data_IF_437615889382
#
_entry.id   IF_437615889382
#
_cell.length_a   1.000
_cell.length_b   1.000
_cell.length_c   1.000
_cell.angle_alpha   90.00
_cell.angle_beta   90.00
_cell.angle_gamma   90.00
#
_symmetry.space_group_name_H-M   'P 1'
#
loop_
_entity.id
_entity.type
_entity.pdbx_description
1 polymer ?
#
# COMPACT_ATOMS: atom_id res chain seq x y z
N UNK A 1 56.07 6.91 -34.42
CA UNK A 1 55.68 6.27 -32.89
C UNK A 1 55.97 7.33 -32.22
N UNK A 2 56.99 8.22 -31.89
CA UNK A 2 57.04 9.12 -30.42
C UNK A 2 56.28 10.24 -30.90
N UNK A 3 55.65 10.81 -31.70
CA UNK A 3 54.99 11.71 -31.98
C UNK A 3 53.58 11.76 -31.92
N UNK A 4 53.19 10.35 -32.38
CA UNK A 4 51.84 9.31 -31.76
C UNK A 4 51.53 9.40 -30.20
N UNK A 5 52.60 8.65 -29.44
CA UNK A 5 52.54 8.67 -28.08
C UNK A 5 52.85 9.96 -27.45
N UNK A 6 53.44 11.41 -27.77
CA UNK A 6 53.57 12.33 -27.04
C UNK A 6 52.15 13.13 -27.00
N UNK A 7 51.21 12.91 -27.87
CA UNK A 7 49.62 13.72 -28.09
C UNK A 7 48.82 12.86 -27.46
N UNK A 8 49.39 11.66 -26.56
CA UNK A 8 48.10 10.89 -26.10
C UNK A 8 48.44 10.29 -24.45
N UNK A 9 47.34 10.02 -24.12
CA UNK A 9 47.83 9.57 -22.54
C UNK A 9 47.69 7.70 -23.00
N UNK A 10 48.75 7.38 -22.08
CA UNK A 10 49.03 6.26 -21.89
C UNK A 10 47.63 5.26 -21.99
N UNK A 11 46.75 5.62 -21.16
CA UNK A 11 45.48 4.93 -20.71
C UNK A 11 45.10 5.18 -22.86
N UNK A 12 44.24 5.99 -23.48
CA UNK A 12 43.95 5.93 -24.15
C UNK A 12 44.22 5.49 -25.15
N UNK A 13 45.56 5.33 -25.67
CA UNK A 13 46.71 4.39 -26.27
C UNK A 13 46.23 2.75 -25.49
N UNK A 14 46.58 2.42 -24.80
CA UNK A 14 45.94 1.11 -24.36
C UNK A 14 44.59 0.56 -24.70
N UNK A 15 43.73 1.23 -24.55
CA UNK A 15 42.38 1.08 -24.54
C UNK A 15 41.56 1.19 -25.99
N UNK A 16 41.73 2.01 -26.30
CA UNK A 16 40.83 2.36 -27.27
C UNK A 16 41.47 2.38 -29.04
N UNK A 17 42.60 2.94 -28.70
CA UNK A 17 43.65 2.93 -29.84
C UNK A 17 44.73 2.26 -30.49
N UNK A 18 44.98 1.17 -29.63
CA UNK A 18 46.11 -0.18 -30.13
C UNK A 18 45.28 -0.71 -30.96
N UNK A 19 44.17 -0.58 -31.44
CA UNK A 19 43.63 -2.09 -32.53
C UNK A 19 43.73 -1.21 -33.33
N UNK A 20 44.18 0.41 -33.64
CA UNK A 20 43.49 1.29 -34.78
C UNK A 20 45.05 1.50 -35.10
N UNK A 21 46.06 1.68 -34.26
CA UNK A 21 47.36 1.74 -34.52
C UNK A 21 48.17 1.42 -35.24
N UNK A 22 48.14 0.51 -35.75
CA UNK A 22 48.66 -0.33 -36.87
C UNK A 22 48.25 0.51 -38.30
N UNK A 23 46.78 0.55 -38.51
CA UNK A 23 46.72 1.21 -39.94
C UNK A 23 46.41 2.62 -39.67
N UNK A 24 47.07 3.31 -38.57
CA UNK A 24 47.68 4.36 -38.60
C UNK A 24 48.80 4.98 -38.72
N UNK A 25 49.81 4.01 -38.54
CA UNK A 25 50.74 3.57 -38.72
C UNK A 25 51.36 3.20 -40.06
N UNK A 26 50.57 2.34 -40.71
CA UNK A 26 50.73 2.33 -42.26
C UNK A 26 50.34 3.35 -43.18
N UNK A 27 49.12 3.64 -43.12
CA UNK A 27 48.68 4.69 -43.57
C UNK A 27 49.90 6.28 -43.38
N UNK A 28 50.71 6.41 -41.83
CA UNK A 28 51.65 7.64 -42.07
C UNK A 28 52.66 7.08 -42.68
N UNK A 29 53.57 5.82 -42.59
CA UNK A 29 54.26 5.24 -42.92
C UNK A 29 54.35 5.28 -44.80
N UNK A 30 53.36 4.87 -45.61
CA UNK A 30 53.09 4.88 -47.01
C UNK A 30 52.86 6.71 -47.72
N UNK A 31 52.21 7.25 -46.71
CA UNK A 31 52.12 8.48 -47.20
C UNK A 31 54.14 9.50 -47.32
N UNK A 32 54.77 8.60 -46.56
CA UNK A 32 55.97 8.94 -46.65
C UNK A 32 56.94 8.14 -47.59
N UNK A 33 56.64 7.05 -47.92
CA UNK A 33 57.59 6.46 -48.83
C UNK A 33 56.74 7.15 -50.36
N UNK A 34 55.53 7.50 -50.48
CA UNK A 34 54.91 8.13 -51.88
C UNK A 34 56.04 9.30 -51.53
N UNK A 35 56.24 10.18 -51.09
CA UNK A 35 56.81 11.21 -50.99
C UNK A 35 58.69 10.86 -51.68
N UNK A 36 59.04 10.09 -51.22
CA UNK A 36 60.39 9.67 -51.82
C UNK A 36 60.43 8.83 -53.01
N UNK A 37 59.23 8.79 -53.82
CA UNK A 37 58.72 8.30 -55.15
C UNK A 37 59.82 6.29 -55.20
N UNK A 38 59.36 5.80 -54.11
CA UNK A 38 60.36 4.46 -54.36
C UNK A 38 58.73 3.81 -54.29
N UNK A 39 58.81 2.75 -55.30
CA UNK A 39 57.64 2.02 -55.58
C UNK A 39 57.53 1.00 -54.66
N UNK A 40 57.66 0.80 -53.24
CA UNK A 40 57.53 0.17 -52.10
C UNK A 40 56.15 0.31 -51.49
N UNK A 41 55.23 -0.68 -51.79
CA UNK A 41 53.92 -0.68 -51.01
C UNK A 41 53.82 -1.36 -49.88
N UNK A 42 53.44 -0.58 -48.71
CA UNK A 42 53.87 -1.24 -47.29
C UNK A 42 52.64 -2.27 -47.18
N UNK A 43 52.05 -3.26 -47.00
CA UNK A 43 50.86 -4.14 -47.24
C UNK A 43 51.03 -4.45 -45.41
N UNK A 44 51.41 -4.24 -44.51
CA UNK A 44 50.82 -4.21 -42.84
C UNK A 44 52.12 -3.94 -42.00
N UNK A 45 51.73 -3.40 -40.88
CA UNK A 45 52.86 -2.63 -39.89
C UNK A 45 51.66 -2.84 -38.41
N UNK A 46 52.41 -3.81 -38.08
CA UNK A 46 52.30 -4.57 -36.92
C UNK A 46 52.82 -4.33 -35.43
N UNK A 47 52.59 -3.32 -34.30
CA UNK A 47 52.81 -3.20 -33.34
C UNK A 47 52.86 -4.27 -32.25
N UNK A 48 53.76 -4.74 -31.79
CA UNK A 48 53.80 -5.50 -30.48
C UNK A 48 52.90 -4.78 -29.10
N UNK A 49 52.09 -5.32 -28.61
CA UNK A 49 51.20 -4.98 -27.37
C UNK A 49 52.70 -4.85 -26.29
N UNK A 50 52.84 -3.75 -25.63
CA UNK A 50 53.72 -3.86 -24.41
C UNK A 50 53.35 -4.89 -23.31
N UNK A 51 53.95 -5.59 -23.12
CA UNK A 51 53.18 -6.93 -21.94
C UNK A 51 53.06 -6.67 -20.89
N UNK A 52 54.10 -5.17 -20.17
CA UNK A 52 53.63 -4.50 -18.96
C UNK A 52 52.70 -3.14 -19.08
N UNK A 53 51.65 -3.88 -18.34
CA UNK A 53 51.32 -2.01 -18.62
C UNK A 53 51.75 -1.20 -16.94
N UNK A 54 52.29 -0.40 -16.38
CA UNK A 54 52.81 0.28 -15.22
C UNK A 54 51.58 0.30 -14.27
N UNK A 55 52.27 -0.39 -13.52
CA UNK A 55 51.20 -0.26 -11.91
C UNK A 55 50.43 0.81 -11.64
N UNK A 56 50.88 1.86 -11.34
CA UNK A 56 49.92 3.15 -11.75
C UNK A 56 48.91 3.46 -12.47
N UNK A 57 49.27 2.58 -13.85
CA UNK A 57 47.53 3.11 -14.90
C UNK A 57 47.10 2.43 -14.04
N UNK A 58 47.28 1.03 -13.64
CA UNK A 58 46.19 -0.27 -13.18
C UNK A 58 45.11 0.41 -11.60
N UNK A 59 46.02 1.18 -10.93
CA UNK A 59 45.40 2.24 -9.85
C UNK A 59 44.49 2.91 -9.95
N UNK A 60 44.75 3.72 -10.57
CA UNK A 60 43.93 4.71 -11.18
C UNK A 60 42.59 4.32 -12.13
N UNK A 61 42.54 3.10 -12.57
CA UNK A 61 41.21 2.39 -13.22
C UNK A 61 40.41 2.03 -12.16
N UNK A 62 41.17 1.34 -10.95
CA UNK A 62 40.16 0.57 -9.72
C UNK A 62 39.50 1.80 -8.84
N UNK A 63 40.64 2.86 -8.83
CA UNK A 63 40.05 4.26 -8.11
C UNK A 63 38.61 4.58 -8.60
N UNK A 64 39.28 4.80 -10.32
CA UNK A 64 37.61 5.34 -11.10
C UNK A 64 36.58 4.61 -11.22
N UNK A 65 37.01 2.86 -11.09
CA UNK A 65 35.68 2.22 -11.48
C UNK A 65 35.12 2.22 -9.76
N UNK A 66 36.20 1.99 -9.06
CA UNK A 66 35.17 2.03 -7.69
C UNK A 66 34.62 3.43 -7.23
N UNK A 67 34.62 4.62 -7.69
CA UNK A 67 34.09 5.80 -7.24
C UNK A 67 32.67 5.55 -8.53
N UNK A 68 33.17 5.00 -9.70
CA UNK A 68 31.52 5.51 -10.51
C UNK A 68 30.50 4.19 -9.76
N UNK A 69 31.21 2.74 -9.20
CA UNK A 69 29.95 2.01 -8.67
C UNK A 69 29.55 2.92 -7.63
N UNK A 70 30.49 3.37 -6.82
CA UNK A 70 29.98 3.70 -5.64
C UNK A 70 28.75 5.53 -5.79
N UNK A 71 28.88 6.11 -6.68
CA UNK A 71 27.95 7.43 -7.33
C UNK A 71 26.46 6.22 -7.80
N UNK A 72 26.70 5.47 -8.50
CA UNK A 72 25.27 4.18 -8.89
C UNK A 72 25.23 3.49 -8.01
N UNK A 73 25.53 3.14 -6.77
CA UNK A 73 24.92 2.50 -5.69
C UNK A 73 24.15 3.96 -4.63
N UNK A 74 25.01 4.76 -4.70
CA UNK A 74 24.07 6.09 -4.26
C UNK A 74 23.11 6.33 -4.79
N UNK A 75 22.55 6.52 -6.32
CA UNK A 75 21.92 6.48 -6.97
C UNK A 75 20.65 5.99 -6.73
N UNK A 76 21.18 4.70 -6.84
CA UNK A 76 20.24 3.65 -6.51
C UNK A 76 19.38 3.31 -5.20
N UNK A 77 20.18 3.37 -4.54
CA UNK A 77 19.62 3.77 -2.83
C UNK A 77 19.02 4.92 -2.75
N UNK A 78 19.10 6.05 -3.21
CA UNK A 78 18.11 7.56 -3.50
C UNK A 78 16.97 7.18 -4.20
N UNK A 79 16.49 6.32 -5.26
CA UNK A 79 15.57 5.84 -6.17
C UNK A 79 15.17 5.21 -5.31
N UNK A 80 15.44 4.60 -4.70
CA UNK A 80 14.65 2.92 -3.49
C UNK A 80 14.19 3.70 -2.82
N UNK A 81 14.70 4.59 -1.86
CA UNK A 81 14.32 5.44 -1.01
C UNK A 81 12.82 6.26 -1.14
N UNK A 82 12.85 7.20 -2.61
CA UNK A 82 11.89 7.72 -2.83
C UNK A 82 10.67 6.96 -3.70
N UNK A 83 10.76 5.89 -4.46
CA UNK A 83 9.93 4.90 -4.23
C UNK A 83 9.61 3.73 -3.49
N UNK A 84 9.99 3.69 -2.24
CA UNK A 84 9.21 3.14 -0.94
C UNK A 84 8.49 4.43 -0.57
N UNK A 85 9.17 5.69 -0.54
CA UNK A 85 7.89 6.77 0.30
C UNK A 85 6.97 6.78 -0.54
N UNK A 86 6.84 7.11 -1.85
CA UNK A 86 5.91 7.04 -2.65
C UNK A 86 4.63 5.75 -2.37
N UNK A 87 5.09 4.72 -2.61
CA UNK A 87 4.70 3.76 -1.88
C UNK A 87 3.70 3.26 -0.60
N UNK A 88 4.35 4.29 0.25
CA UNK A 88 3.49 4.58 1.63
C UNK A 88 2.48 5.54 2.01
N UNK A 89 3.03 6.59 0.82
CA UNK A 89 2.04 7.85 0.77
C UNK A 89 0.85 7.02 -0.25
N UNK A 90 0.90 6.38 -1.04
CA UNK A 90 0.10 5.59 -1.43
C UNK A 90 -0.74 4.56 -1.00
N UNK A 91 -0.28 3.71 0.04
CA UNK A 91 -1.09 3.12 0.51
C UNK A 91 -1.70 3.62 2.11
N UNK A 92 -1.45 4.55 2.29
CA UNK A 92 -1.92 5.70 3.43
C UNK A 92 -2.78 6.42 2.92
N UNK A 93 -3.24 6.93 1.29
CA UNK A 93 -4.32 7.03 0.96
C UNK A 93 -5.52 6.52 0.54
N UNK A 94 -5.29 5.48 0.25
CA UNK A 94 -6.39 4.40 -0.44
C UNK A 94 -6.68 3.74 1.09
N UNK A 95 -5.42 3.80 2.30
CA UNK A 95 -6.45 3.45 3.44
C UNK A 95 -7.44 4.43 4.15
N UNK A 96 -7.12 5.46 3.98
CA UNK A 96 -7.32 6.63 4.23
C UNK A 96 -9.29 7.20 3.37
N UNK A 97 -9.02 6.85 2.44
CA UNK A 97 -10.46 6.41 1.41
C UNK A 97 -11.08 5.57 1.53
N UNK A 98 -10.75 4.16 2.23
CA UNK A 98 -11.61 3.28 2.21
C UNK A 98 -11.95 2.96 3.93
N UNK A 99 -11.53 3.82 4.63
CA UNK A 99 -11.34 4.04 5.66
C UNK A 99 -12.71 4.88 5.78
N UNK A 100 -12.96 5.85 5.11
CA UNK A 100 -13.95 7.11 5.07
C UNK A 100 -14.96 6.34 4.45
N UNK A 101 -14.89 5.35 3.33
CA UNK A 101 -16.22 4.62 2.71
C UNK A 101 -17.34 4.08 3.31
N UNK A 102 -16.27 2.80 4.55
CA UNK A 102 -16.03 2.21 5.50
C UNK A 102 -17.09 3.07 6.62
N UNK A 103 -16.65 4.03 7.16
CA UNK A 103 -17.50 4.74 7.96
C UNK A 103 -18.84 5.66 7.56
N UNK A 104 -19.27 5.61 6.27
CA UNK A 104 -20.13 5.98 5.71
C UNK A 104 -21.49 5.10 5.72
N UNK A 105 -20.77 4.15 4.93
CA UNK A 105 -21.34 2.68 4.98
C UNK A 105 -22.13 1.98 6.59
N UNK A 106 -21.33 2.39 7.55
CA UNK A 106 -21.43 1.89 8.98
C UNK A 106 -22.53 2.74 9.39
N UNK A 107 -22.44 3.95 9.18
CA UNK A 107 -23.39 5.21 9.86
C UNK A 107 -24.51 4.84 9.21
N UNK A 108 -24.75 4.79 7.66
CA UNK A 108 -25.98 4.97 7.29
C UNK A 108 -26.68 3.19 7.64
N UNK A 109 -25.91 2.63 7.75
CA UNK A 109 -26.26 0.77 8.12
C UNK A 109 -26.92 1.33 9.71
N UNK A 110 -26.02 1.84 10.27
CA UNK A 110 -26.50 2.34 11.77
C UNK A 110 -27.63 2.82 11.95
N UNK A 111 -27.77 3.86 11.28
CA UNK A 111 -29.02 4.68 10.65
C UNK A 111 -30.72 3.97 10.50
N UNK A 112 -30.61 3.08 9.25
CA UNK A 112 -31.25 2.05 8.59
C UNK A 112 -31.22 0.88 9.57
N UNK A 113 -30.58 0.89 10.79
CA UNK A 113 -30.84 -0.35 11.88
C UNK A 113 -32.08 0.41 13.19
N UNK A 114 -31.49 1.38 13.08
CA UNK A 114 -32.20 1.95 14.01
C UNK A 114 -33.93 2.71 13.72
N UNK A 115 -33.99 2.91 12.45
CA UNK A 115 -35.31 3.12 11.93
C UNK A 115 -35.96 2.04 11.76
N UNK A 116 -35.33 0.70 11.22
CA UNK A 116 -36.13 -0.64 10.95
C UNK A 116 -36.37 -1.15 12.72
N UNK A 117 -36.23 -0.70 13.56
CA UNK A 117 -36.07 -1.12 14.81
C UNK A 117 -37.34 -0.32 15.42
N UNK A 118 -37.18 0.89 15.12
CA UNK A 118 -38.41 2.01 15.55
C UNK A 118 -39.68 1.90 14.97
N UNK A 119 -39.49 1.36 13.54
CA UNK A 119 -40.81 0.81 12.50
C UNK A 119 -41.45 -0.34 13.38
N UNK A 120 -40.73 -1.15 13.40
CA UNK A 120 -41.05 -2.44 13.95
C UNK A 120 -41.81 -2.53 15.61
N UNK A 121 -41.30 -1.41 16.71
CA UNK A 121 -41.98 -1.66 17.56
C UNK A 121 -43.16 -0.66 17.59
N UNK A 122 -43.21 0.53 16.26
CA UNK A 122 -44.37 1.23 15.90
C UNK A 122 -45.52 0.20 15.55
N UNK A 123 -45.27 -0.53 14.80
CA UNK A 123 -46.25 -1.82 14.26
C UNK A 123 -46.64 -2.67 15.22
N UNK A 124 -45.57 -3.15 16.16
CA UNK A 124 -46.07 -4.04 17.68
C UNK A 124 -47.12 -2.96 17.80
N UNK A 125 -46.77 -1.95 18.72
CA UNK A 125 -48.07 -1.16 19.47
C UNK A 125 -49.16 -1.18 18.97
N UNK A 126 -49.04 -1.06 17.73
CA UNK A 126 -50.21 -0.10 16.38
C UNK A 126 -51.02 -1.91 16.92
N UNK A 127 -50.87 -2.73 16.52
CA UNK A 127 -51.39 -4.17 16.80
C UNK A 127 -51.92 -4.23 17.73
N UNK A 128 -50.92 -4.21 19.06
CA UNK A 128 -51.52 -3.99 20.10
C UNK A 128 -53.06 -3.64 20.39
N UNK A 129 -52.44 -2.12 20.50
CA UNK A 129 -53.66 -1.15 20.32
C UNK A 129 -54.81 -1.96 19.49
N UNK A 130 -55.04 -2.04 18.36
CA UNK A 130 -56.13 -2.79 17.98
C UNK A 130 -56.40 -3.78 18.16
N UNK A 131 -55.71 -4.97 18.57
CA UNK A 131 -56.24 -6.00 19.29
C UNK A 131 -56.87 -5.90 20.82
N UNK A 132 -56.20 -4.77 21.34
CA UNK A 132 -56.92 -4.27 22.71
C UNK A 132 -58.30 -3.74 22.56
N UNK A 133 -58.55 -2.86 21.22
CA UNK A 133 -59.95 -2.15 21.26
C UNK A 133 -61.12 -3.24 20.98
N UNK A 134 -60.40 -4.82 20.25
CA UNK A 134 -61.36 -5.78 20.09
C UNK A 134 -61.35 -6.65 21.10
N UNK A 135 -60.69 -6.67 22.49
CA UNK A 135 -60.75 -7.63 23.64
C UNK A 135 -61.45 -6.60 24.50
N UNK A 136 -62.05 -5.56 24.46
CA UNK A 136 -62.63 -4.41 25.33
C UNK A 136 -64.21 -5.05 25.58
N UNK A 137 -64.38 -6.47 25.67
CA UNK A 137 -65.85 -6.63 25.84
C UNK A 137 -66.12 -6.70 27.46
N UNK A 138 -67.39 -6.66 27.80
CA UNK A 138 -66.94 -7.04 29.01
C UNK A 138 -67.47 -8.51 29.68
N UNK A 139 -67.25 -9.63 28.79
CA UNK A 139 -67.35 -10.56 28.74
C UNK A 139 -66.34 -11.62 28.86
N UNK A 140 -65.50 -11.11 28.20
CA UNK A 140 -63.46 -10.73 28.35
C UNK A 140 -63.10 -10.63 29.67
N UNK A 141 -63.26 -9.20 29.98
CA UNK A 141 -62.84 -8.73 31.19
C UNK A 141 -63.36 -9.18 32.76
N UNK A 142 -64.55 -9.80 32.81
CA UNK A 142 -64.81 -10.83 33.97
C UNK A 142 -64.31 -12.19 33.70
N UNK A 143 -64.04 -12.75 32.44
CA UNK A 143 -63.65 -13.91 32.57
C UNK A 143 -61.87 -13.86 33.15
N UNK A 144 -61.48 -12.44 32.59
CA UNK A 144 -59.81 -12.23 32.75
C UNK A 144 -59.32 -11.90 34.37
N UNK A 145 -60.72 -10.92 34.79
CA UNK A 145 -60.46 -10.76 36.37
C UNK A 145 -60.51 -12.27 36.68
N UNK A 146 -61.46 -12.96 36.59
CA UNK A 146 -62.11 -14.39 37.39
C UNK A 146 -60.38 -15.11 37.00
N UNK A 147 -59.90 -15.00 36.20
CA UNK A 147 -58.21 -15.49 36.09
C UNK A 147 -57.33 -15.37 36.68
N UNK A 148 -57.36 -13.55 36.86
CA UNK A 148 -56.14 -13.09 37.45
C UNK A 148 -56.53 -13.84 39.57
N UNK A 149 -57.92 -13.75 39.27
CA UNK A 149 -58.37 -13.85 40.64
C UNK A 149 -57.66 -15.53 41.46
N UNK A 150 -58.11 -16.53 40.17
CA UNK A 150 -57.70 -18.22 40.68
C UNK A 150 -55.97 -18.07 40.58
N UNK A 151 -55.64 -17.10 40.07
CA UNK A 151 -53.78 -16.84 40.24
C UNK A 151 -53.09 -16.29 41.42
N UNK A 152 -53.63 -15.40 41.85
CA UNK A 152 -53.20 -14.45 42.73
C UNK A 152 -53.48 -14.35 43.88
N UNK A 153 -55.12 -15.52 44.70
CA UNK A 153 -55.35 -16.02 45.39
C UNK A 153 -54.28 -16.99 46.17
N UNK A 154 -53.67 -16.27 47.03
CA UNK A 154 -52.82 -16.34 48.16
C UNK A 154 -54.01 -17.33 49.27
N UNK A 155 -54.20 -18.58 49.73
CA UNK A 155 -54.79 -18.76 51.04
C UNK A 155 -54.66 -18.23 52.25
N UNK A 156 -55.03 -17.39 53.14
CA UNK A 156 -54.16 -16.98 54.27
C UNK A 156 -55.70 -17.89 55.20
N UNK A 157 -54.61 -18.72 55.84
CA UNK A 157 -55.57 -19.28 57.30
C UNK A 157 -54.95 -18.94 58.35
N UNK A 158 -56.23 -18.13 59.07
CA UNK A 158 -55.73 -17.68 60.96
C UNK A 158 -56.85 -17.13 61.35
N UNK A 159 -56.89 -16.80 62.26
CA UNK A 159 -58.12 -16.20 63.21
C UNK A 159 -58.62 -14.89 62.71
N UNK A 160 -57.71 -13.69 62.17
CA UNK A 160 -57.53 -12.35 61.89
C UNK A 160 -56.85 -12.14 60.57
N UNK A 161 -57.55 -11.88 59.85
CA UNK A 161 -56.93 -11.55 58.60
C UNK A 161 -56.30 -10.45 58.13
N UNK A 162 -54.91 -9.81 58.14
CA UNK A 162 -54.37 -8.32 57.94
C UNK A 162 -55.26 -7.22 57.16
N UNK A 163 -55.45 -6.08 57.56
CA UNK A 163 -56.22 -4.72 56.90
C UNK A 163 -55.27 -4.73 55.27
N UNK A 164 -54.31 -5.29 55.31
CA UNK A 164 -53.26 -4.99 54.05
C UNK A 164 -53.79 -6.31 52.90
N UNK A 165 -54.46 -7.09 53.29
CA UNK A 165 -54.91 -8.06 52.33
C UNK A 165 -56.29 -8.08 51.93
N UNK A 166 -57.06 -6.89 53.15
CA UNK A 166 -58.29 -6.66 51.85
C UNK A 166 -58.06 -5.50 50.64
N UNK A 167 -58.92 -6.45 49.33
CA UNK A 167 -59.21 -5.57 48.28
C UNK A 167 -59.58 -4.29 48.23
N UNK A 168 -58.99 -3.51 47.39
CA UNK A 168 -59.99 -2.12 47.14
C UNK A 168 -61.63 -2.44 46.39
N UNK A 169 -61.99 -2.12 46.78
CA UNK A 169 -63.58 -2.32 46.73
C UNK A 169 -63.76 -1.29 45.34
N UNK A 170 -63.92 -1.92 44.17
CA UNK A 170 -64.40 -0.86 42.95
C UNK A 170 -65.54 -0.19 43.12
N UNK A 171 -65.42 0.86 43.99
CA UNK A 171 -66.46 1.89 43.84
C UNK A 171 -67.01 2.39 42.45
N UNK A 172 -68.31 1.85 42.10
CA UNK A 172 -68.87 1.91 40.79
C UNK A 172 -69.54 3.52 40.69
N UNK A 173 -68.78 4.36 40.46
CA UNK A 173 -69.61 5.45 39.78
C UNK A 173 -69.84 5.31 38.93
#
# INVERSE_FOLDING_TARGET
MNRFCSARTSRAVYLDEFAILGDKLRAALQKKCDSYANGVVIVDVRVAKPAVVPDHITKIFEAEEAEEVAKRRIEEEHIGAIAAAEREARECAIQAETSREKAKVESDAAAYRKRSAADSEYYVKVREAEANRVLLTESYLRLQEARIWQNTAKAYFGEKIPNTARLPTLSRE
#
